data_IF_123604089762
#
_entry.id   IF_123604089762
#
_cell.length_a   1.000
_cell.length_b   1.000
_cell.length_c   1.000
_cell.angle_alpha   90.00
_cell.angle_beta   90.00
_cell.angle_gamma   90.00
#
_symmetry.space_group_name_H-M   'P 1'
#
loop_
_entity.id
_entity.type
_entity.pdbx_description
1 polymer ?
#
# COMPACT_ATOMS: atom_id res chain seq x y z
N UNK A 1 -23.00 -57.30 -41.69
CA UNK A 1 -24.01 -57.73 -41.62
C UNK A 1 -25.16 -57.99 -40.07
N UNK A 2 -26.15 -57.17 -39.94
CA UNK A 2 -27.24 -55.97 -40.47
C UNK A 2 -26.80 -54.45 -39.49
N UNK A 3 -27.06 -53.51 -40.40
CA UNK A 3 -27.38 -51.87 -39.79
C UNK A 3 -28.54 -51.95 -39.77
N UNK A 4 -28.98 -51.35 -38.35
CA UNK A 4 -30.01 -50.04 -38.59
C UNK A 4 -29.69 -49.03 -37.78
N UNK A 5 -29.94 -48.18 -38.91
CA UNK A 5 -29.62 -46.38 -39.18
C UNK A 5 -31.13 -45.93 -38.74
N UNK A 6 -31.16 -44.48 -38.14
CA UNK A 6 -32.40 -43.41 -38.86
C UNK A 6 -33.77 -43.76 -37.88
N UNK A 7 -33.68 -42.76 -37.01
CA UNK A 7 -33.68 -40.97 -37.47
C UNK A 7 -33.10 -39.81 -36.30
N UNK A 8 -32.88 -38.82 -37.03
CA UNK A 8 -33.05 -37.84 -36.12
C UNK A 8 -33.86 -36.37 -37.24
N UNK A 9 -34.35 -35.89 -36.84
CA UNK A 9 -34.12 -34.50 -37.25
C UNK A 9 -33.42 -33.55 -36.03
N UNK A 10 -33.15 -32.56 -35.87
CA UNK A 10 -32.65 -31.46 -36.51
C UNK A 10 -33.34 -30.12 -35.96
N UNK A 11 -32.97 -29.05 -35.97
CA UNK A 11 -33.67 -27.82 -36.05
C UNK A 11 -34.39 -27.37 -34.35
N UNK A 12 -34.52 -26.21 -33.97
CA UNK A 12 -33.49 -25.12 -34.34
C UNK A 12 -33.67 -23.48 -33.23
N UNK A 13 -33.11 -22.84 -32.84
CA UNK A 13 -33.60 -21.53 -32.20
C UNK A 13 -34.07 -21.39 -30.64
N UNK A 14 -33.58 -20.49 -29.98
CA UNK A 14 -33.26 -19.35 -30.58
C UNK A 14 -32.89 -18.48 -29.12
N UNK A 15 -32.17 -17.45 -29.72
CA UNK A 15 -31.26 -15.93 -28.63
C UNK A 15 -32.28 -15.33 -28.04
N UNK A 16 -32.29 -15.31 -27.10
CA UNK A 16 -33.68 -14.08 -26.38
C UNK A 16 -32.93 -13.35 -25.30
N UNK A 17 -32.19 -12.35 -25.33
CA UNK A 17 -32.07 -11.26 -24.11
C UNK A 17 -32.96 -10.67 -24.11
N UNK A 18 -34.25 -10.43 -23.12
CA UNK A 18 -34.61 -9.17 -22.23
C UNK A 18 -34.44 -9.17 -21.39
N UNK A 19 -33.81 -8.05 -20.51
CA UNK A 19 -34.25 -6.70 -19.42
C UNK A 19 -35.93 -6.91 -19.50
N UNK A 20 -36.63 -6.98 -18.43
CA UNK A 20 -37.69 -6.47 -18.28
C UNK A 20 -37.21 -5.61 -16.69
N UNK A 21 -37.35 -4.49 -17.58
CA UNK A 21 -38.07 -3.25 -16.49
C UNK A 21 -39.47 -2.68 -17.27
N UNK A 22 -40.22 -2.65 -16.25
CA UNK A 22 -41.87 -1.95 -16.28
C UNK A 22 -42.41 -2.53 -15.38
N UNK A 23 -42.59 -1.05 -14.42
CA UNK A 23 -43.77 -0.23 -13.89
C UNK A 23 -43.75 0.73 -14.05
N UNK A 24 -44.76 0.88 -15.50
CA UNK A 24 -45.65 2.52 -15.88
C UNK A 24 -46.16 3.04 -15.18
N UNK A 25 -46.69 3.96 -14.77
CA UNK A 25 -46.65 5.16 -15.90
C UNK A 25 -46.85 6.49 -15.33
N UNK A 26 -47.24 7.49 -16.07
CA UNK A 26 -47.31 8.87 -15.97
C UNK A 26 -47.95 9.76 -15.50
N UNK A 27 -46.68 10.99 -15.40
CA UNK A 27 -46.82 12.53 -15.73
C UNK A 27 -46.22 13.05 -16.00
N UNK A 28 -46.44 14.26 -17.05
CA UNK A 28 -45.50 15.09 -17.81
C UNK A 28 -45.46 16.54 -16.80
N UNK A 29 -44.57 17.36 -17.24
CA UNK A 29 -43.60 17.87 -16.30
C UNK A 29 -44.71 19.29 -15.73
N UNK A 30 -44.36 19.72 -14.73
CA UNK A 30 -44.28 21.28 -13.92
C UNK A 30 -43.24 21.54 -13.03
N UNK A 31 -42.88 22.66 -13.54
CA UNK A 31 -42.05 24.03 -12.84
C UNK A 31 -42.65 24.19 -11.64
N UNK A 32 -42.22 24.21 -10.54
CA UNK A 32 -41.85 25.16 -9.42
C UNK A 32 -41.16 24.69 -8.08
N UNK A 33 -40.09 25.58 -7.60
CA UNK A 33 -39.25 25.46 -6.73
C UNK A 33 -39.13 24.85 -5.97
N UNK A 34 -38.28 24.82 -4.75
CA UNK A 34 -37.97 24.92 -3.63
C UNK A 34 -38.49 23.50 -2.77
N UNK A 35 -37.60 23.35 -1.71
CA UNK A 35 -37.73 22.99 -0.30
C UNK A 35 -38.70 21.28 0.06
N UNK A 36 -38.05 20.03 -0.35
CA UNK A 36 -37.64 19.40 0.33
C UNK A 36 -36.56 18.77 1.39
N UNK A 37 -36.27 18.76 2.32
CA UNK A 37 -35.21 18.17 3.10
C UNK A 37 -35.54 16.77 3.60
N UNK A 38 -34.75 15.93 2.47
CA UNK A 38 -34.23 14.36 2.49
C UNK A 38 -33.56 13.91 2.75
N UNK A 39 -33.06 13.85 4.38
CA UNK A 39 -31.83 13.32 4.81
C UNK A 39 -31.21 11.76 3.64
N UNK A 40 -30.45 12.42 2.91
CA UNK A 40 -29.16 11.78 2.70
C UNK A 40 -28.02 11.44 3.30
N UNK A 41 -27.82 10.85 4.33
CA UNK A 41 -26.48 10.66 5.00
C UNK A 41 -25.72 9.58 3.96
N UNK A 42 -25.49 10.61 2.71
CA UNK A 42 -24.59 9.69 1.66
C UNK A 42 -22.94 9.80 2.08
N UNK A 43 -22.56 9.69 3.26
CA UNK A 43 -21.32 9.28 3.71
C UNK A 43 -20.75 7.75 3.73
N UNK A 44 -21.32 7.28 2.33
CA UNK A 44 -20.52 6.47 1.80
C UNK A 44 -18.82 6.44 1.81
N UNK A 45 -18.20 6.47 2.79
CA UNK A 45 -16.77 6.45 2.44
C UNK A 45 -16.56 4.83 2.17
N UNK A 46 -16.41 4.40 1.12
CA UNK A 46 -16.00 3.07 0.76
C UNK A 46 -14.48 3.38 0.64
N UNK A 47 -13.78 3.12 2.42
CA UNK A 47 -12.41 2.43 2.90
C UNK A 47 -12.47 1.15 2.34
N UNK A 48 -11.75 1.03 1.44
CA UNK A 48 -11.36 -0.48 0.68
C UNK A 48 -10.87 -1.00 2.06
N UNK A 49 -10.54 -2.12 2.24
CA UNK A 49 -10.10 -2.73 3.62
C UNK A 49 -9.03 -2.34 3.87
N UNK A 50 -7.88 -1.26 4.24
CA UNK A 50 -7.07 -1.01 5.08
C UNK A 50 -6.38 -1.33 5.79
N UNK A 51 -5.59 -2.54 5.81
CA UNK A 51 -4.71 -2.82 7.00
C UNK A 51 -3.31 -1.98 7.22
N UNK A 52 -3.97 -0.65 7.45
CA UNK A 52 -3.47 0.62 8.07
C UNK A 52 -3.37 0.94 9.33
N UNK A 53 -2.94 0.60 10.46
CA UNK A 53 -3.36 0.87 11.96
C UNK A 53 -2.75 2.25 12.33
N UNK A 54 -3.32 2.80 13.31
CA UNK A 54 -3.22 3.78 13.94
C UNK A 54 -2.46 3.12 15.29
N UNK A 55 -2.27 1.91 15.48
CA UNK A 55 -1.91 1.41 16.55
C UNK A 55 -0.66 1.24 16.65
N UNK A 56 0.47 1.32 17.78
CA UNK A 56 2.01 1.20 17.64
C UNK A 56 2.63 -0.30 17.34
N UNK A 57 2.89 -0.55 16.80
CA UNK A 57 3.51 -2.13 16.27
C UNK A 57 5.18 -2.33 16.29
N UNK A 58 5.39 -3.37 16.68
CA UNK A 58 6.75 -3.78 17.22
C UNK A 58 6.91 -4.42 16.15
N UNK A 59 8.79 -4.61 15.78
CA UNK A 59 8.98 -5.12 14.33
C UNK A 59 10.47 -5.59 14.31
N UNK A 60 10.86 -6.95 14.45
CA UNK A 60 12.31 -7.13 14.88
C UNK A 60 12.72 -6.97 12.79
N UNK A 61 13.79 -6.55 12.59
CA UNK A 61 13.79 -6.74 10.98
C UNK A 61 15.15 -7.10 11.15
N UNK A 62 15.76 -8.24 9.78
CA UNK A 62 16.96 -9.01 10.08
C UNK A 62 17.50 -8.15 8.19
N UNK A 63 18.96 -7.79 8.68
CA UNK A 63 19.63 -7.33 7.71
C UNK A 63 19.81 -8.02 6.47
N UNK A 64 19.21 -7.60 5.32
CA UNK A 64 19.26 -8.69 4.03
C UNK A 64 18.81 -9.46 3.56
N UNK A 65 17.60 -9.71 4.97
CA UNK A 65 17.00 -11.06 5.03
C UNK A 65 16.01 -11.31 3.72
N UNK A 66 16.20 -12.47 3.01
CA UNK A 66 15.39 -13.18 2.06
C UNK A 66 14.41 -14.66 2.74
N UNK A 67 13.37 -14.94 2.33
CA UNK A 67 12.34 -15.68 2.22
C UNK A 67 13.28 -17.18 1.59
N UNK A 68 12.08 -18.09 1.88
CA UNK A 68 12.36 -19.98 1.47
C UNK A 68 12.65 -19.66 0.00
N UNK A 69 12.44 -18.91 -0.58
CA UNK A 69 12.71 -18.42 -2.27
C UNK A 69 13.00 -17.87 -2.44
N UNK A 70 14.30 -16.95 -1.68
CA UNK A 70 14.93 -15.99 -2.49
C UNK A 70 14.15 -14.95 -2.55
N UNK A 71 13.45 -14.57 -2.30
CA UNK A 71 13.11 -12.58 -2.24
C UNK A 71 12.79 -12.21 -0.96
N UNK A 72 12.54 -11.03 -1.67
CA UNK A 72 12.88 -9.99 -0.03
C UNK A 72 11.71 -10.25 0.93
N UNK A 73 12.45 -10.77 2.34
CA UNK A 73 11.49 -10.51 3.55
C UNK A 73 10.81 -9.34 3.76
N UNK A 74 10.11 -8.61 3.59
CA UNK A 74 9.57 -7.27 4.30
C UNK A 74 8.92 -7.31 5.09
N UNK A 75 8.44 -6.38 5.68
CA UNK A 75 7.05 -6.36 6.54
C UNK A 75 6.14 -5.54 6.12
N UNK A 76 4.99 -5.25 5.89
CA UNK A 76 3.88 -4.45 5.43
C UNK A 76 3.48 -3.27 6.57
N UNK A 77 3.67 -2.08 6.63
CA UNK A 77 3.44 -1.39 7.33
C UNK A 77 2.09 -0.34 6.70
N UNK A 78 1.94 -0.25 5.26
CA UNK A 78 0.67 0.07 5.45
C UNK A 78 0.25 -0.78 4.15
N UNK A 79 -0.95 -1.22 3.30
CA UNK A 79 -1.42 -1.84 2.18
C UNK A 79 -3.16 -0.78 1.79
N UNK A 80 -2.76 -0.87 0.26
CA UNK A 80 -4.17 -0.34 -0.16
C UNK A 80 -4.32 -1.08 -1.19
N UNK A 81 -5.83 -0.57 -2.03
CA UNK A 81 -5.82 -1.44 -3.19
C UNK A 81 -4.91 -1.82 -4.54
N UNK A 82 -4.11 -0.61 -5.23
CA UNK A 82 -2.82 -0.44 -5.67
C UNK A 82 -1.77 -0.17 -5.39
N UNK A 83 -1.83 -0.12 -3.87
CA UNK A 83 0.07 0.35 -3.22
C UNK A 83 -0.04 -0.27 -2.06
N UNK A 84 1.68 -0.64 -1.78
CA UNK A 84 1.87 -1.60 -0.68
C UNK A 84 2.90 -0.54 0.09
N UNK A 85 2.97 -0.59 1.37
CA UNK A 85 4.80 -0.11 1.83
C UNK A 85 4.85 -0.83 2.73
N UNK A 86 6.20 -1.43 2.74
CA UNK A 86 7.06 -2.03 3.17
C UNK A 86 8.46 -2.18 4.23
N UNK A 87 8.38 -2.56 5.33
CA UNK A 87 9.81 -1.82 6.02
C UNK A 87 10.45 -3.23 5.72
N UNK A 88 12.16 -2.70 5.51
CA UNK A 88 13.38 -3.42 5.26
C UNK A 88 14.76 -3.41 5.63
N UNK A 89 15.25 -3.97 5.89
CA UNK A 89 16.68 -3.36 6.38
C UNK A 89 17.78 -3.79 5.61
N UNK A 90 18.30 -3.27 5.46
CA UNK A 90 19.32 -3.59 4.00
C UNK A 90 20.86 -2.51 4.19
N UNK A 91 22.01 -3.17 4.37
CA UNK A 91 23.28 -1.74 4.22
C UNK A 91 23.05 -1.05 5.47
N UNK A 92 22.30 -1.29 7.21
CA UNK A 92 22.35 -0.46 7.99
C UNK A 92 21.24 0.47 7.57
N UNK A 93 20.94 0.47 6.78
CA UNK A 93 19.81 1.41 6.36
C UNK A 93 18.61 1.18 6.82
N UNK A 94 17.54 1.97 7.50
CA UNK A 94 15.75 1.56 7.32
C UNK A 94 15.26 1.87 5.65
N UNK A 95 14.58 0.88 5.28
CA UNK A 95 14.18 1.03 3.74
C UNK A 95 12.29 1.13 4.01
N UNK A 96 11.90 2.02 3.53
CA UNK A 96 10.55 2.20 3.13
C UNK A 96 10.65 1.49 1.86
N UNK A 97 9.98 0.48 1.29
CA UNK A 97 9.68 0.05 0.02
C UNK A 97 8.26 0.06 -0.93
N UNK A 98 8.25 0.80 -1.52
CA UNK A 98 6.38 1.58 -2.12
C UNK A 98 6.49 -0.20 -3.43
N UNK A 99 5.27 -0.79 -3.08
CA UNK A 99 4.93 -1.68 -4.35
C UNK A 99 3.90 -1.20 -4.92
N UNK A 100 3.67 -1.27 -6.18
CA UNK A 100 2.43 -1.38 -7.32
C UNK A 100 1.87 -3.05 -7.09
N UNK A 101 0.44 -2.90 -7.38
CA UNK A 101 -0.63 -4.05 -7.72
C UNK A 101 -0.57 -4.45 -9.35
N UNK A 102 0.04 -5.24 -9.88
CA UNK A 102 -0.10 -5.05 -11.68
C UNK A 102 -0.46 -6.54 -11.86
N UNK A 103 -1.22 -6.77 -12.53
CA UNK A 103 -2.14 -7.94 -12.75
C UNK A 103 -2.30 -9.11 -11.40
N UNK A 104 -2.85 -8.06 -10.75
CA UNK A 104 -3.14 -8.97 -9.11
C UNK A 104 -1.66 -9.16 -8.14
N UNK A 105 -0.51 -9.04 -8.71
CA UNK A 105 0.32 -8.92 -7.93
C UNK A 105 0.85 -8.08 -7.55
N UNK A 106 1.83 -8.05 -6.60
CA UNK A 106 2.59 -7.52 -6.03
C UNK A 106 3.98 -7.08 -6.68
N UNK A 107 4.24 -5.93 -7.33
CA UNK A 107 5.51 -5.46 -7.71
C UNK A 107 6.29 -4.00 -7.19
N UNK A 108 7.42 -3.99 -6.87
CA UNK A 108 8.02 -3.46 -6.13
C UNK A 108 8.38 -2.14 -7.38
N UNK A 109 7.50 -1.04 -6.56
CA UNK A 109 7.65 0.65 -7.36
C UNK A 109 8.75 1.13 -7.56
N UNK A 110 9.97 0.26 -7.40
CA UNK A 110 11.39 1.18 -7.53
C UNK A 110 12.02 -0.01 -8.08
N UNK A 111 13.13 0.87 -8.58
CA UNK A 111 14.50 0.66 -9.36
C UNK A 111 15.61 0.20 -8.75
N UNK A 112 15.41 -0.69 -8.07
CA UNK A 112 16.55 -1.15 -7.03
C UNK A 112 17.58 -1.39 -7.89
N UNK A 113 17.59 -1.38 -9.42
CA UNK A 113 19.04 -1.60 -9.78
C UNK A 113 19.69 -0.57 -10.39
N UNK A 114 21.19 -0.09 -9.19
CA UNK A 114 22.34 0.72 -10.07
C UNK A 114 23.09 0.10 -9.29
N UNK A 115 24.29 -0.53 -9.78
CA UNK A 115 25.27 -1.16 -9.36
C UNK A 115 26.40 0.27 -9.10
N UNK A 116 26.59 0.53 -7.85
CA UNK A 116 27.54 1.85 -7.34
C UNK A 116 26.60 2.14 -6.26
N UNK A 117 25.65 1.85 -5.90
CA UNK A 117 25.28 2.54 -4.24
C UNK A 117 23.38 2.70 -4.54
N UNK A 118 22.85 2.68 -3.79
CA UNK A 118 21.53 2.92 -3.82
C UNK A 118 20.88 4.42 -4.11
N UNK A 119 20.99 4.84 -5.20
CA UNK A 119 20.21 5.69 -5.66
C UNK A 119 18.82 5.59 -5.89
N UNK A 120 18.00 5.25 -5.00
CA UNK A 120 16.93 4.97 -4.79
C UNK A 120 15.69 6.43 -5.01
N UNK A 121 14.75 6.40 -5.88
CA UNK A 121 13.95 7.74 -6.32
C UNK A 121 12.87 7.16 -6.46
N UNK A 122 11.87 6.55 -4.97
CA UNK A 122 10.61 6.35 -5.04
C UNK A 122 10.03 8.00 -4.94
N UNK A 123 9.38 7.55 -6.31
CA UNK A 123 8.30 9.04 -7.16
C UNK A 123 6.96 9.35 -6.03
N UNK A 124 6.92 8.79 -4.91
CA UNK A 124 5.83 8.45 -4.66
C UNK A 124 5.60 8.64 -2.77
N UNK A 125 6.80 8.78 -2.72
CA UNK A 125 7.41 8.57 -1.03
C UNK A 125 8.42 9.59 -0.87
N UNK A 126 9.05 10.18 0.59
CA UNK A 126 10.04 10.69 1.27
C UNK A 126 10.07 9.67 2.20
N UNK A 127 11.11 10.10 2.97
CA UNK A 127 11.71 9.32 4.33
C UNK A 127 12.80 10.08 4.78
N UNK A 128 12.82 9.80 6.23
CA UNK A 128 13.33 11.30 6.86
C UNK A 128 14.35 11.08 8.15
N UNK A 129 15.29 11.21 8.62
CA UNK A 129 15.72 11.02 10.21
C UNK A 129 15.50 12.00 10.62
N UNK A 130 14.75 11.73 11.73
CA UNK A 130 14.30 13.51 12.80
C UNK A 130 15.46 13.48 13.82
N UNK A 131 15.98 12.47 14.28
CA UNK A 131 17.14 12.67 14.96
C UNK A 131 17.23 12.23 16.29
N UNK A 132 17.72 12.06 16.98
CA UNK A 132 17.14 11.51 18.87
C UNK A 132 16.17 11.95 19.48
N UNK A 133 15.18 10.99 19.81
CA UNK A 133 14.23 10.81 20.09
C UNK A 133 13.88 10.21 21.60
N UNK A 134 12.78 10.27 22.92
CA UNK A 134 12.77 9.35 23.77
C UNK A 134 11.62 8.68 23.28
N UNK A 135 11.34 8.47 22.73
CA UNK A 135 9.96 7.44 22.22
C UNK A 135 9.53 7.51 20.57
N UNK A 136 8.19 6.82 20.50
CA UNK A 136 7.92 7.13 18.82
C UNK A 136 6.86 8.29 19.35
N UNK A 137 6.14 8.47 20.41
CA UNK A 137 5.47 9.68 20.80
C UNK A 137 5.97 11.01 20.00
N UNK A 138 7.13 10.78 20.14
CA UNK A 138 7.84 12.26 19.87
C UNK A 138 8.39 12.51 18.56
N UNK A 139 8.04 11.75 17.80
CA UNK A 139 8.19 11.40 16.10
C UNK A 139 6.96 12.34 15.99
N UNK A 140 7.07 13.61 15.85
CA UNK A 140 5.72 14.21 15.34
C UNK A 140 5.81 15.05 13.86
N UNK A 141 7.07 15.24 13.51
CA UNK A 141 7.11 16.28 12.21
C UNK A 141 5.94 15.32 11.10
N UNK A 142 5.91 16.08 10.25
CA UNK A 142 5.16 15.51 9.27
C UNK A 142 5.47 16.09 7.88
N UNK A 143 5.92 15.48 6.71
CA UNK A 143 6.49 15.63 5.57
C UNK A 143 5.40 16.23 4.92
N UNK A 144 4.90 17.18 4.57
CA UNK A 144 3.44 18.16 3.51
C UNK A 144 3.67 18.08 2.06
N UNK A 145 4.72 17.73 1.56
CA UNK A 145 5.39 17.77 0.33
C UNK A 145 6.06 16.28 -0.13
N UNK A 146 5.69 15.71 -1.25
CA UNK A 146 7.06 14.39 -1.91
C UNK A 146 8.18 15.44 -2.22
N UNK A 147 9.47 15.33 -1.89
CA UNK A 147 10.43 16.35 -2.75
C UNK A 147 10.48 15.30 -4.15
N UNK A 148 10.45 16.54 -5.13
CA UNK A 148 10.95 16.41 -6.66
C UNK A 148 12.14 16.33 -6.90
N UNK A 149 12.73 15.26 -7.39
CA UNK A 149 14.08 14.66 -7.19
C UNK A 149 14.86 14.72 -6.33
N UNK A 150 16.07 14.29 -6.36
CA UNK A 150 17.28 13.75 -6.24
C UNK A 150 17.86 13.27 -4.18
N UNK A 151 16.34 13.49 -3.98
CA UNK A 151 16.17 13.47 -2.40
C UNK A 151 15.40 12.37 -1.53
N UNK A 152 15.95 11.22 -1.83
CA UNK A 152 15.27 10.28 -0.91
C UNK A 152 16.51 8.89 -0.77
N UNK A 153 17.61 9.29 -0.11
CA UNK A 153 18.39 8.22 0.45
C UNK A 153 17.89 7.69 1.45
N UNK A 154 17.87 6.39 1.50
CA UNK A 154 17.33 5.30 3.35
C UNK A 154 18.48 6.18 4.27
N UNK A 155 17.97 6.69 5.58
CA UNK A 155 18.94 7.05 6.50
C UNK A 155 19.31 5.48 6.86
N UNK A 156 20.69 5.96 7.60
CA UNK A 156 21.17 4.86 8.62
C UNK A 156 20.33 4.28 9.62
N UNK A 157 20.14 3.35 9.93
CA UNK A 157 19.59 3.10 10.90
C UNK A 157 20.26 3.19 12.22
N UNK A 158 20.08 4.05 13.42
CA UNK A 158 20.39 4.82 14.58
C UNK A 158 19.70 4.35 15.59
N UNK A 159 20.16 3.83 16.59
CA UNK A 159 19.72 3.40 17.88
C UNK A 159 18.90 5.04 18.87
N UNK A 160 17.52 4.96 18.99
CA UNK A 160 17.08 6.19 19.93
C UNK A 160 16.61 6.95 18.54
N UNK A 161 17.06 7.10 17.44
CA UNK A 161 16.31 7.83 16.55
C UNK A 161 14.91 7.90 16.14
N UNK A 162 14.18 8.49 15.72
CA UNK A 162 13.34 8.80 15.29
C UNK A 162 13.08 8.86 13.75
N UNK A 163 11.95 8.64 13.11
CA UNK A 163 11.86 8.49 11.46
C UNK A 163 10.86 8.73 11.10
N UNK A 164 10.48 9.52 10.25
CA UNK A 164 9.17 9.74 9.39
C UNK A 164 9.44 9.88 8.18
N UNK A 165 8.40 8.97 7.31
CA UNK A 165 7.62 8.76 5.72
C UNK A 165 6.35 9.46 5.91
N UNK A 166 6.53 10.14 4.61
CA UNK A 166 5.04 10.73 4.18
C UNK A 166 4.97 9.63 2.79
N UNK A 167 3.70 9.25 2.43
CA UNK A 167 3.37 8.37 0.91
C UNK A 167 2.32 8.43 0.49
N UNK A 168 2.28 8.82 -0.70
CA UNK A 168 1.08 8.42 -1.31
C UNK A 168 0.09 7.14 -1.60
N UNK A 169 -0.94 6.93 -0.84
CA UNK A 169 -2.36 6.11 -1.80
C UNK A 169 -2.49 6.04 -2.39
N UNK A 170 -3.55 5.06 -3.29
CA UNK A 170 -4.16 5.05 -4.84
C UNK A 170 -4.67 6.16 -4.74
N UNK A 171 -6.05 6.86 -4.13
CA UNK A 171 -6.47 7.97 -4.69
C UNK A 171 -5.86 9.64 -4.08
N UNK A 172 -4.37 8.99 -4.62
CA UNK A 172 -3.90 10.43 -3.91
C UNK A 172 -3.32 11.29 -2.26
N UNK A 173 -4.37 10.22 -1.58
CA UNK A 173 -4.08 11.29 -0.47
C UNK A 173 -2.59 10.89 0.21
N UNK A 174 -2.24 11.70 0.55
CA UNK A 174 -1.17 12.19 1.93
C UNK A 174 -1.08 11.14 2.95
N UNK A 175 -0.45 9.90 3.09
CA UNK A 175 -0.26 9.10 4.70
C UNK A 175 1.20 9.27 5.24
N UNK A 176 1.18 9.74 6.66
CA UNK A 176 2.13 9.32 7.31
C UNK A 176 2.81 8.14 8.20
N UNK A 177 3.78 7.59 7.52
CA UNK A 177 4.35 6.91 8.86
C UNK A 177 5.74 6.89 9.58
N UNK A 178 5.29 6.87 11.03
CA UNK A 178 6.33 7.56 11.95
C UNK A 178 7.07 5.88 12.40
N UNK A 179 8.66 5.68 12.56
CA UNK A 179 9.11 4.78 13.09
C UNK A 179 10.47 5.10 14.15
N UNK A 180 10.72 4.23 15.05
CA UNK A 180 11.61 4.08 15.94
C UNK A 180 12.23 3.79 16.47
N UNK A 181 13.91 3.61 16.11
CA UNK A 181 14.44 2.39 16.66
C UNK A 181 14.96 2.45 17.94
N UNK A 182 13.82 1.09 18.46
CA UNK A 182 14.65 0.92 20.26
C UNK A 182 16.12 0.03 20.58
N UNK A 183 16.31 -0.62 19.75
CA UNK A 183 17.56 -1.77 19.74
C UNK A 183 17.75 -2.00 18.72
N UNK A 184 18.99 -2.71 18.69
CA UNK A 184 19.91 -3.65 17.53
C UNK A 184 21.05 -4.41 17.99
N UNK A 185 21.09 -5.83 17.19
CA UNK A 185 22.10 -6.35 17.17
C UNK A 185 23.24 -6.09 16.48
N UNK A 186 24.16 -7.05 16.80
CA UNK A 186 25.61 -6.81 15.73
C UNK A 186 25.89 -8.24 15.21
N UNK A 187 26.51 -8.45 13.96
CA UNK A 187 27.22 -9.74 13.66
C UNK A 187 28.66 -9.57 14.47
N UNK A 188 29.29 -10.70 14.86
CA UNK A 188 30.64 -10.79 15.32
C UNK A 188 31.76 -9.63 14.52
N UNK A 189 31.95 -9.28 13.24
CA UNK A 189 32.36 -8.09 12.47
C UNK A 189 31.97 -6.65 12.81
N UNK A 190 31.10 -6.37 13.53
CA UNK A 190 30.17 -5.76 14.13
C UNK A 190 29.57 -4.75 13.11
N UNK A 191 29.12 -5.31 11.70
CA UNK A 191 28.12 -5.13 11.25
C UNK A 191 26.37 -4.63 11.54
N UNK A 192 25.55 -4.23 11.54
CA UNK A 192 23.99 -4.27 11.82
C UNK A 192 23.42 -5.68 11.22
N UNK A 193 23.06 -6.71 12.32
CA UNK A 193 22.69 -7.87 12.38
C UNK A 193 20.93 -7.62 12.09
N UNK A 194 20.67 -7.20 13.23
CA UNK A 194 18.78 -6.95 13.63
C UNK A 194 19.02 -5.47 14.17
N UNK A 195 18.08 -5.30 13.22
CA UNK A 195 17.35 -3.66 14.23
C UNK A 195 15.82 -3.95 14.27
N UNK A 196 15.42 -3.40 15.89
CA UNK A 196 13.91 -3.73 16.28
C UNK A 196 13.81 -2.28 16.06
N UNK A 197 12.00 -2.22 15.52
CA UNK A 197 11.62 -0.91 15.77
C UNK A 197 10.53 -0.98 16.45
N UNK A 198 9.71 0.83 16.61
CA UNK A 198 8.54 0.73 16.88
C UNK A 198 7.62 1.40 15.34
N UNK A 199 6.77 1.08 15.25
CA UNK A 199 6.17 1.95 13.78
C UNK A 199 4.58 2.02 13.83
N UNK A 200 3.82 3.16 13.07
CA UNK A 200 2.87 4.05 13.46
C UNK A 200 2.42 4.60 12.06
N UNK A 201 1.08 4.37 11.65
CA UNK A 201 0.28 5.89 10.72
C UNK A 201 -0.62 6.70 11.45
N UNK A 202 0.03 7.80 12.03
CA UNK A 202 0.06 8.91 12.80
C UNK A 202 -0.58 10.14 11.60
#
# INVERSE_FOLDING_TARGET
>A
MRMKLIWLPCLVFFFGVLCTSCGSDNNEPTDEPGTGDVGGTGDTEVKGDYTATEKVKTLMMKEGALDEKGAVLDYTCGEFFMRKYSLYLYRGCIMVIPYIRHDGIWKMDANLYNYGGPIYKPTNMIMEDVGLVSGISDVTKKNTQLASGSQSGFPAAQPKHGYIVAFKTDNNELKHLRLFVIDYTLTDDGAIATVTVQYQLY
#
